data_IF_261045234316
#
_entry.id   IF_261045234316
#
_cell.length_a   1.000
_cell.length_b   1.000
_cell.length_c   1.000
_cell.angle_alpha   90.00
_cell.angle_beta   90.00
_cell.angle_gamma   90.00
#
_symmetry.space_group_name_H-M   'P 1'
#
loop_
_entity.id
_entity.type
_entity.pdbx_description
1 polymer ?
#
# COMPACT_ATOMS: atom_id res chain seq x y z
N UNK A 1 5.11 16.54 33.86
CA UNK A 1 4.82 16.35 33.62
C UNK A 1 4.69 16.25 32.95
N UNK A 2 4.71 16.72 32.73
CA UNK A 2 5.00 16.62 31.74
C UNK A 2 4.91 16.17 31.03
N UNK A 3 5.10 16.46 31.07
CA UNK A 3 4.80 16.14 30.11
C UNK A 3 4.98 15.66 29.30
N UNK A 4 4.79 16.01 29.53
CA UNK A 4 4.91 15.51 28.59
C UNK A 4 4.69 15.81 27.63
N UNK A 5 4.64 15.46 27.50
CA UNK A 5 4.88 15.19 26.76
C UNK A 5 4.63 15.24 25.91
N UNK A 6 4.71 15.07 26.08
CA UNK A 6 4.89 15.65 25.09
C UNK A 6 4.44 15.82 24.52
N UNK A 7 4.79 15.75 24.59
CA UNK A 7 4.67 15.77 24.10
C UNK A 7 5.52 15.68 22.95
N UNK A 8 5.53 14.80 22.68
CA UNK A 8 5.83 14.88 21.90
C UNK A 8 5.33 15.21 21.44
N UNK A 9 5.18 15.32 21.87
CA UNK A 9 5.15 16.12 21.10
C UNK A 9 5.74 15.83 18.94
N UNK A 10 5.12 14.96 18.56
CA UNK A 10 5.48 14.55 17.33
C UNK A 10 3.93 15.42 16.49
N UNK A 11 4.10 16.54 16.26
CA UNK A 11 4.05 17.14 15.43
C UNK A 11 3.59 16.32 13.92
N UNK A 12 2.70 15.54 13.35
CA UNK A 12 2.70 15.43 12.00
C UNK A 12 3.21 16.19 11.08
N UNK A 13 3.91 16.27 10.48
CA UNK A 13 3.83 17.08 9.50
C UNK A 13 2.99 16.72 8.11
N UNK A 14 2.41 17.82 7.88
CA UNK A 14 1.83 17.42 7.26
C UNK A 14 2.12 18.11 5.58
N UNK A 15 2.04 16.97 4.70
CA UNK A 15 3.05 17.42 3.10
C UNK A 15 1.53 17.66 2.17
N UNK A 16 1.99 18.55 1.34
CA UNK A 16 0.88 18.90 0.85
C UNK A 16 1.35 18.62 -0.82
N UNK A 17 1.02 17.26 -1.06
CA UNK A 17 1.25 16.47 -2.11
C UNK A 17 0.27 16.44 -2.95
N UNK A 18 -0.21 16.93 -4.36
CA UNK A 18 -1.34 16.29 -4.72
C UNK A 18 -1.22 15.44 -5.48
N UNK A 19 0.19 15.05 -5.85
CA UNK A 19 0.38 14.18 -6.68
C UNK A 19 1.35 12.87 -6.68
N UNK A 20 0.85 11.74 -6.07
CA UNK A 20 1.75 10.96 -5.98
C UNK A 20 1.50 9.03 -6.91
N UNK A 21 2.16 8.17 -6.08
CA UNK A 21 2.46 6.72 -6.56
C UNK A 21 1.84 5.85 -5.28
N UNK A 22 0.98 5.13 -5.87
CA UNK A 22 0.50 4.05 -5.13
C UNK A 22 1.54 2.74 -5.47
N UNK A 23 2.01 1.98 -4.50
CA UNK A 23 2.77 1.06 -5.00
C UNK A 23 2.10 -0.53 -4.35
N UNK A 24 1.25 -0.90 -4.65
CA UNK A 24 0.76 -1.82 -4.30
C UNK A 24 1.41 -3.29 -4.69
N UNK A 25 2.09 -4.20 -3.47
CA UNK A 25 2.42 -5.56 -3.25
C UNK A 25 1.48 -6.48 -2.98
N UNK A 26 1.45 -7.47 -4.03
CA UNK A 26 0.65 -8.47 -3.87
C UNK A 26 0.68 -9.73 -3.68
N UNK A 27 1.48 -10.53 -2.61
CA UNK A 27 2.09 -12.08 -3.01
C UNK A 27 0.19 -12.83 -2.52
N UNK A 28 0.94 -14.28 -2.44
CA UNK A 28 -0.46 -14.91 -2.69
C UNK A 28 -1.12 -15.19 -0.76
N UNK A 29 0.20 -14.40 0.20
CA UNK A 29 -0.12 -14.57 1.52
C UNK A 29 -0.38 -13.37 1.82
N UNK A 30 -0.01 -12.13 1.06
CA UNK A 30 -0.40 -10.87 1.93
C UNK A 30 -0.47 -9.73 0.82
N UNK A 31 -1.53 -8.72 1.30
CA UNK A 31 -1.19 -7.41 0.27
C UNK A 31 -0.73 -6.27 1.09
N UNK A 32 0.10 -5.22 0.68
CA UNK A 32 1.01 -4.24 1.16
C UNK A 32 0.97 -3.09 -0.07
N UNK A 33 0.23 -1.85 0.68
CA UNK A 33 0.04 -0.66 -0.12
C UNK A 33 0.86 0.27 0.41
N UNK A 34 1.46 1.02 -0.37
CA UNK A 34 2.26 2.36 -0.29
C UNK A 34 1.75 3.29 -0.77
N UNK A 35 1.83 4.27 0.03
CA UNK A 35 1.53 6.02 -0.75
C UNK A 35 2.77 6.24 -0.81
N UNK A 36 3.42 7.13 -2.16
CA UNK A 36 4.08 8.06 -1.85
C UNK A 36 4.43 9.45 -2.47
N UNK A 37 5.30 9.81 -2.55
CA UNK A 37 5.46 11.25 -3.53
C UNK A 37 6.04 10.93 -4.40
N UNK A 38 6.01 11.53 -5.70
CA UNK A 38 6.73 11.36 -6.92
C UNK A 38 8.20 10.88 -6.81
N UNK A 39 8.95 10.92 -5.58
CA UNK A 39 10.13 11.06 -5.02
C UNK A 39 10.48 9.75 -4.43
N UNK A 40 9.65 8.81 -4.44
CA UNK A 40 9.92 7.51 -3.41
C UNK A 40 9.69 7.87 -1.95
N UNK A 41 9.17 8.87 -1.67
CA UNK A 41 8.83 8.99 -0.21
C UNK A 41 8.09 8.38 0.46
N UNK A 42 7.22 7.90 1.13
CA UNK A 42 6.60 7.41 2.13
C UNK A 42 5.54 8.37 2.38
N UNK A 43 4.12 8.70 2.27
CA UNK A 43 3.70 9.00 3.15
C UNK A 43 2.38 8.35 3.94
N UNK A 44 2.36 7.00 3.45
CA UNK A 44 1.16 5.91 4.31
C UNK A 44 1.47 4.98 3.44
N UNK A 45 1.27 4.09 4.57
CA UNK A 45 1.23 2.72 4.12
C UNK A 45 0.04 1.48 5.06
N UNK A 46 -0.32 0.39 4.67
CA UNK A 46 -0.91 -0.42 5.34
C UNK A 46 -0.97 -1.73 4.78
N UNK A 47 -1.10 -2.70 5.22
CA UNK A 47 -0.82 -4.30 4.76
C UNK A 47 -1.91 -4.92 5.32
N UNK A 48 -2.45 -6.04 4.67
CA UNK A 48 -3.51 -6.84 5.39
C UNK A 48 -2.95 -7.13 6.97
N UNK A 49 -1.73 -7.85 6.54
CA UNK A 49 -1.26 -8.15 8.27
C UNK A 49 -1.52 -7.36 8.91
N UNK A 50 -1.16 -5.96 9.12
CA UNK A 50 -0.88 -5.01 9.95
C UNK A 50 -2.39 -4.63 10.74
N UNK A 51 -3.73 -4.97 9.41
CA UNK A 51 -5.17 -4.24 10.12
C UNK A 51 -5.22 -5.49 10.79
N UNK A 52 -4.88 -6.70 11.06
CA UNK A 52 -5.42 -7.82 11.82
C UNK A 52 -5.53 -8.56 11.42
N UNK A 53 -5.74 -8.83 9.98
CA UNK A 53 -6.07 -10.24 9.19
C UNK A 53 -4.81 -11.05 9.59
N UNK A 54 -5.05 -12.28 9.82
CA UNK A 54 -4.17 -13.39 10.27
C UNK A 54 -4.09 -14.56 9.36
N UNK A 55 -3.18 -15.24 8.90
CA UNK A 55 -3.26 -16.79 8.51
C UNK A 55 -3.80 -16.20 6.80
N UNK A 56 -4.61 -17.15 6.62
CA UNK A 56 -5.12 -17.15 5.11
C UNK A 56 -6.09 -15.71 4.69
N UNK A 57 -6.50 -15.58 6.12
CA UNK A 57 -7.37 -14.05 5.50
C UNK A 57 -6.43 -13.01 5.12
N UNK A 58 -5.59 -12.60 5.49
CA UNK A 58 -4.79 -11.56 4.42
C UNK A 58 -4.58 -12.24 3.17
N UNK A 59 -4.57 -12.70 2.31
CA UNK A 59 -4.43 -12.96 1.26
C UNK A 59 -6.27 -12.92 0.69
N UNK A 60 -6.97 -12.41 1.06
CA UNK A 60 -8.39 -11.97 0.24
C UNK A 60 -8.34 -10.78 -0.01
N UNK A 61 -9.69 -10.81 -0.97
CA UNK A 61 -9.41 -9.44 -1.46
C UNK A 61 -10.01 -8.39 -0.47
N UNK A 62 -11.21 -8.76 0.26
CA UNK A 62 -11.16 -7.83 0.94
C UNK A 62 -10.08 -7.14 2.02
N UNK A 63 -9.23 -8.03 2.36
CA UNK A 63 -8.20 -7.32 3.55
C UNK A 63 -7.28 -6.59 2.30
N UNK A 64 -7.59 -6.53 0.92
CA UNK A 64 -6.39 -5.91 -0.07
C UNK A 64 -7.27 -4.73 -0.05
N UNK A 65 -8.59 -4.63 0.17
CA UNK A 65 -8.97 -3.43 -0.13
C UNK A 65 -9.18 -2.42 0.95
N UNK A 66 -9.12 -3.10 2.57
CA UNK A 66 -9.23 -2.64 4.02
C UNK A 66 -7.57 -1.95 4.04
N UNK A 67 -6.43 -2.24 3.58
CA UNK A 67 -5.11 -2.14 3.56
C UNK A 67 -5.66 -0.98 2.45
N UNK A 68 -5.73 -0.75 1.35
CA UNK A 68 -5.89 0.40 0.36
C UNK A 68 -6.69 1.61 1.01
N UNK A 69 -7.68 1.18 1.35
CA UNK A 69 -8.69 2.14 2.62
C UNK A 69 -7.79 3.05 3.20
N UNK A 70 -7.17 2.36 4.08
CA UNK A 70 -6.36 2.92 5.46
C UNK A 70 -5.48 3.48 4.73
N UNK A 71 -4.59 2.92 4.17
CA UNK A 71 -3.37 3.96 3.24
C UNK A 71 -3.70 4.99 3.18
N UNK A 72 -4.72 4.96 1.90
CA UNK A 72 -5.72 6.11 1.24
C UNK A 72 -6.01 7.21 2.05
N UNK A 73 -6.85 7.16 3.12
CA UNK A 73 -7.41 8.14 4.04
C UNK A 73 -6.32 8.83 4.90
N UNK A 74 -4.92 8.07 5.13
CA UNK A 74 -4.27 8.67 5.59
C UNK A 74 -3.38 9.50 4.87
N UNK A 75 -3.04 8.93 3.42
CA UNK A 75 -2.08 9.56 2.70
C UNK A 75 -2.97 11.10 2.26
N UNK A 76 -4.24 11.18 2.22
CA UNK A 76 -5.39 12.03 1.67
C UNK A 76 -5.19 13.42 2.67
N UNK A 77 -5.00 13.03 4.14
CA UNK A 77 -4.47 13.88 5.03
C UNK A 77 -3.11 14.72 4.83
N UNK A 78 -2.23 13.81 3.70
CA UNK A 78 -0.93 14.93 3.44
C UNK A 78 -1.43 15.91 2.07
N UNK A 79 -2.80 15.75 1.78
CA UNK A 79 -3.37 16.49 0.16
C UNK A 79 -3.30 15.74 -0.90
N UNK A 80 -2.86 14.51 -0.76
CA UNK A 80 -2.98 13.81 -2.03
C UNK A 80 -4.34 13.36 -2.58
N UNK A 81 -4.40 13.74 -3.79
CA UNK A 81 -5.50 14.06 -5.33
C UNK A 81 -5.44 13.23 -6.52
N UNK A 82 -4.25 12.83 -6.66
CA UNK A 82 -4.07 11.89 -7.88
C UNK A 82 -3.03 11.11 -7.95
N UNK A 83 -2.86 9.32 -8.24
CA UNK A 83 -2.07 8.92 -8.06
C UNK A 83 -1.86 8.05 -9.40
N UNK A 84 -0.60 7.54 -9.31
CA UNK A 84 -0.50 6.51 -10.42
C UNK A 84 -0.17 5.42 -9.77
N UNK A 85 -0.88 4.15 -10.26
CA UNK A 85 -0.48 3.04 -9.35
C UNK A 85 0.33 1.76 -9.89
N UNK A 86 1.15 1.66 -9.38
CA UNK A 86 1.89 0.44 -9.64
C UNK A 86 1.98 -0.28 -9.01
N UNK A 87 1.74 -1.93 -9.71
CA UNK A 87 0.79 -3.22 -9.25
C UNK A 87 2.27 -4.03 -9.23
N UNK A 88 2.63 -4.85 -8.23
CA UNK A 88 3.65 -6.02 -8.49
C UNK A 88 3.39 -7.33 -7.26
N UNK A 89 3.36 -8.03 -8.12
CA UNK A 89 2.90 -9.52 -7.75
C UNK A 89 1.51 -9.85 -8.18
N UNK A 90 1.36 -11.56 -7.69
CA UNK A 90 0.14 -12.38 -8.67
C UNK A 90 -0.86 -12.17 -7.48
N UNK A 91 -0.83 -11.69 -6.65
CA UNK A 91 -1.85 -11.98 -5.77
C UNK A 91 -3.16 -11.68 -5.82
N UNK A 92 -3.92 -12.16 -5.18
CA UNK A 92 -5.70 -11.96 -5.81
C UNK A 92 -5.92 -10.88 -5.14
N UNK A 93 -4.86 -9.65 -4.37
CA UNK A 93 -5.70 -8.41 -3.72
C UNK A 93 -5.73 -7.32 -4.99
N UNK A 94 -4.98 -7.70 -5.63
CA UNK A 94 -4.64 -6.57 -6.66
C UNK A 94 -6.07 -6.01 -7.03
N UNK A 95 -6.60 -6.35 -7.64
CA UNK A 95 -7.92 -5.54 -8.38
C UNK A 95 -8.86 -4.90 -7.55
N UNK A 96 -8.61 -5.57 -6.03
CA UNK A 96 -9.79 -4.93 -5.10
C UNK A 96 -8.77 -3.70 -4.74
N UNK A 97 -7.54 -3.68 -4.38
CA UNK A 97 -6.87 -2.80 -4.23
C UNK A 97 -6.57 -1.44 -4.52
N UNK A 98 -6.52 -1.57 -6.22
CA UNK A 98 -6.69 -0.79 -7.03
C UNK A 98 -8.07 -0.17 -7.02
N UNK A 99 -9.13 -1.10 -6.65
CA UNK A 99 -10.24 -0.39 -6.89
C UNK A 99 -10.57 0.36 -5.71
N UNK A 100 -10.26 -0.16 -4.59
CA UNK A 100 -10.46 0.44 -3.39
C UNK A 100 -9.88 2.11 -3.17
N UNK A 101 -9.02 2.11 -3.73
CA UNK A 101 -8.05 3.45 -3.71
C UNK A 101 -9.13 4.37 -4.32
N UNK A 102 -9.37 3.80 -5.96
CA UNK A 102 -10.99 4.62 -6.51
C UNK A 102 -11.90 5.28 -6.05
N UNK A 103 -12.27 4.17 -4.92
CA UNK A 103 -13.72 4.27 -3.99
C UNK A 103 -13.28 5.13 -2.97
N UNK A 104 -12.10 5.77 -2.29
CA UNK A 104 -11.82 6.47 -1.65
C UNK A 104 -11.77 7.91 -1.78
N UNK A 105 -11.83 8.43 -3.07
CA UNK A 105 -11.65 9.81 -3.74
C UNK A 105 -10.26 9.83 -4.55
N UNK A 106 -9.81 9.12 -3.98
CA UNK A 106 -8.06 9.55 -5.29
C UNK A 106 -8.37 9.20 -6.82
N UNK A 107 -8.16 10.05 -7.48
CA UNK A 107 -7.78 9.83 -8.91
C UNK A 107 -6.60 8.99 -9.43
N UNK A 108 -7.18 8.15 -10.30
CA UNK A 108 -6.23 7.22 -10.73
C UNK A 108 -5.54 7.66 -11.58
N UNK A 109 -4.44 7.76 -12.53
CA UNK A 109 -4.29 8.24 -13.64
C UNK A 109 -4.05 7.40 -14.36
N UNK A 110 -3.29 6.77 -13.65
CA UNK A 110 -1.99 5.72 -14.71
C UNK A 110 -2.05 3.90 -14.09
N UNK A 111 -2.26 2.83 -14.53
CA UNK A 111 -2.15 1.60 -13.61
C UNK A 111 -0.80 0.75 -14.60
N UNK A 112 0.26 0.53 -13.98
CA UNK A 112 1.30 -0.27 -13.99
C UNK A 112 1.71 -1.39 -13.66
N UNK A 113 1.94 -2.47 -14.51
CA UNK A 113 2.23 -3.63 -13.62
C UNK A 113 4.12 -3.46 -13.19
N UNK A 114 4.69 -3.57 -12.43
CA UNK A 114 6.14 -3.52 -12.26
C UNK A 114 6.14 -5.18 -11.68
N UNK A 115 5.59 -6.21 -11.92
CA UNK A 115 6.13 -7.28 -11.25
C UNK A 115 7.53 -7.90 -12.35
N UNK A 116 8.38 -7.60 -11.27
CA UNK A 116 9.77 -8.09 -11.79
C UNK A 116 9.96 -9.71 -12.69
N UNK A 117 10.66 -9.38 -13.58
CA UNK A 117 10.31 -10.61 -14.47
C UNK A 117 12.29 -11.13 -14.55
N UNK A 118 12.40 -12.15 -14.15
CA UNK A 118 14.04 -12.18 -13.89
C UNK A 118 14.47 -12.71 -15.40
N UNK A 119 15.47 -12.59 -16.03
CA UNK A 119 16.46 -12.89 -17.55
C UNK A 119 17.22 -14.21 -16.80
N UNK A 120 16.17 -14.86 -16.74
CA UNK A 120 16.70 -16.39 -16.05
C UNK A 120 17.87 -16.31 -14.15
N UNK A 121 18.36 -15.22 -14.47
CA UNK A 121 18.79 -14.80 -12.48
C UNK A 121 19.33 -16.07 -11.96
N UNK A 122 19.02 -15.62 -10.77
CA UNK A 122 19.46 -17.04 -9.55
C UNK A 122 18.57 -17.70 -9.46
N UNK A 123 19.03 -19.01 -9.16
CA UNK A 123 18.10 -20.35 -8.72
C UNK A 123 16.77 -19.78 -7.56
N UNK A 124 15.62 -20.12 -8.12
CA UNK A 124 14.88 -19.67 -7.38
C UNK A 124 14.72 -20.54 -5.70
N UNK A 125 14.81 -19.73 -4.44
CA UNK A 125 14.56 -21.00 -3.38
C UNK A 125 13.18 -22.36 -3.62
N UNK A 126 13.55 -23.04 -2.55
CA UNK A 126 12.36 -24.31 -2.33
C UNK A 126 11.38 -23.87 -2.19
N UNK A 127 10.01 -24.40 -2.78
CA UNK A 127 8.94 -23.60 -2.32
C UNK A 127 8.01 -23.22 -1.31
N UNK A 128 7.40 -21.98 -1.02
CA UNK A 128 7.50 -21.53 0.19
C UNK A 128 5.82 -22.15 0.06
N UNK A 129 5.15 -21.71 1.49
CA UNK A 129 4.43 -22.29 2.02
C UNK A 129 3.35 -21.28 1.32
N UNK A 130 2.05 -21.78 0.97
CA UNK A 130 0.70 -20.58 0.30
C UNK A 130 -0.34 -21.06 1.30
N UNK A 131 -0.64 -20.03 2.39
CA UNK A 131 -2.36 -20.44 2.84
C UNK A 131 -3.57 -20.39 1.96
#
# INVERSE_FOLDING_TARGET
MAVKKAVRTKKKVRKNIEYGVAHISSTFNNTIVTLTDKSGNALSWASAGGLGFRGSRKSTPFAAQMAAETAAKAAMEHGLKQVEVYVKGPGAGREAAIRSLQATGLEVNMIKDVTPIPHNGCRPPKRRRVY
#
